data_IF_707373532310
#
_entry.id   IF_707373532310
#
_cell.length_a   1.000
_cell.length_b   1.000
_cell.length_c   1.000
_cell.angle_alpha   90.00
_cell.angle_beta   90.00
_cell.angle_gamma   90.00
#
_symmetry.space_group_name_H-M   'P 1'
#
loop_
_entity.id
_entity.type
_entity.pdbx_description
1 polymer ?
#
# COMPACT_ATOMS: atom_id res chain seq x y z
N UNK A 1 -2.80 3.33 29.49
CA UNK A 1 -3.60 3.15 27.96
C UNK A 1 -2.72 2.57 27.37
N UNK A 2 -3.27 1.56 26.44
CA UNK A 2 -2.19 1.48 25.17
C UNK A 2 -2.52 1.97 24.07
N UNK A 3 -1.36 3.13 23.97
CA UNK A 3 -1.66 3.59 22.30
C UNK A 3 -1.47 2.70 21.10
N UNK A 4 -2.68 2.99 20.34
CA UNK A 4 -2.82 1.97 18.97
C UNK A 4 -1.66 2.72 18.22
N UNK A 5 -0.87 1.61 18.27
CA UNK A 5 0.63 2.07 17.78
C UNK A 5 0.25 1.58 15.40
N UNK A 6 -0.26 1.13 15.59
CA UNK A 6 -1.21 0.80 13.95
C UNK A 6 -2.57 1.31 13.87
N UNK A 7 -2.64 2.49 13.06
CA UNK A 7 -3.91 3.29 12.90
C UNK A 7 -3.91 3.84 11.74
N UNK A 8 -5.05 4.43 11.10
CA UNK A 8 -5.40 5.73 10.53
C UNK A 8 -6.87 6.58 11.24
N UNK A 9 -6.38 7.80 11.16
CA UNK A 9 -6.81 8.90 12.43
C UNK A 9 -7.53 9.85 10.91
N UNK A 10 -8.94 9.72 10.85
CA UNK A 10 -9.61 10.42 9.81
C UNK A 10 -9.74 11.98 10.23
N UNK A 11 -9.88 13.03 10.24
CA UNK A 11 -9.92 14.47 10.17
C UNK A 11 -10.07 15.21 9.18
N UNK A 12 -11.23 16.57 9.32
CA UNK A 12 -11.27 17.61 8.47
C UNK A 12 -10.83 18.79 9.14
N UNK A 13 -10.17 19.79 7.75
CA UNK A 13 -10.20 21.30 8.11
C UNK A 13 -11.50 21.91 7.79
N UNK A 14 -12.16 22.13 8.53
CA UNK A 14 -13.43 22.90 8.33
C UNK A 14 -13.68 23.89 7.50
N UNK A 15 -12.82 24.95 7.85
CA UNK A 15 -12.99 26.20 7.52
C UNK A 15 -12.86 26.51 6.04
N UNK A 16 -11.70 25.27 5.85
CA UNK A 16 -10.93 25.03 4.30
C UNK A 16 -11.35 24.31 3.35
N UNK A 17 -12.46 23.38 3.79
CA UNK A 17 -13.28 22.42 3.33
C UNK A 17 -11.93 21.51 2.57
N UNK A 18 -11.28 20.94 3.70
CA UNK A 18 -10.50 19.86 3.54
C UNK A 18 -10.25 18.86 4.45
N UNK A 19 -10.25 17.88 4.09
CA UNK A 19 -10.09 16.57 4.79
C UNK A 19 -9.00 15.86 4.47
N UNK A 20 -8.30 15.24 5.84
CA UNK A 20 -7.43 14.71 6.17
C UNK A 20 -7.10 13.19 6.69
N UNK A 21 -6.00 12.61 6.38
CA UNK A 21 -6.06 11.54 6.92
C UNK A 21 -4.26 11.13 7.53
N UNK A 22 -4.07 10.64 8.94
CA UNK A 22 -3.28 10.60 9.60
C UNK A 22 -3.20 9.22 9.65
N UNK A 23 -1.63 8.38 9.47
CA UNK A 23 -1.70 7.08 9.71
C UNK A 23 0.27 6.88 10.30
N UNK A 24 0.27 6.23 11.50
CA UNK A 24 1.58 5.28 12.10
C UNK A 24 1.14 4.31 11.87
N UNK A 25 1.75 3.35 11.69
CA UNK A 25 2.10 2.27 11.43
C UNK A 25 4.12 1.51 12.17
N UNK A 26 3.80 0.28 13.05
CA UNK A 26 5.24 -0.37 13.55
C UNK A 26 4.33 -1.60 13.32
N UNK A 27 4.30 -2.22 14.46
CA UNK A 27 4.23 -4.04 14.41
C UNK A 27 3.71 -4.53 13.27
N UNK A 28 2.44 -3.44 12.38
CA UNK A 28 1.55 -4.50 11.37
C UNK A 28 3.10 -4.53 10.32
N UNK A 29 3.84 -3.20 9.63
CA UNK A 29 4.68 -2.69 9.06
C UNK A 29 6.00 -3.93 9.06
N UNK A 30 6.24 -3.83 10.39
CA UNK A 30 7.47 -4.94 11.03
C UNK A 30 6.78 -6.26 10.57
N UNK A 31 5.60 -6.83 10.83
CA UNK A 31 5.44 -7.90 10.08
C UNK A 31 5.39 -8.12 8.91
N UNK A 32 4.44 -7.33 7.75
CA UNK A 32 4.72 -7.36 6.59
C UNK A 32 6.41 -7.65 6.17
N UNK A 33 6.88 -6.58 6.23
CA UNK A 33 8.63 -6.76 6.27
C UNK A 33 9.42 -8.06 7.13
N UNK A 34 8.95 -8.25 7.95
CA UNK A 34 9.86 -9.51 8.07
C UNK A 34 8.93 -10.81 7.73
N UNK A 35 8.22 -10.66 6.64
CA UNK A 35 7.86 -12.21 5.72
C UNK A 35 8.66 -12.90 4.87
N UNK A 36 9.64 -11.65 4.43
CA UNK A 36 10.36 -11.80 3.47
C UNK A 36 11.92 -10.73 3.34
N UNK A 37 12.68 -11.65 3.36
CA UNK A 37 14.66 -10.78 3.53
C UNK A 37 14.31 -10.20 2.65
N UNK A 38 13.90 -9.01 2.14
CA UNK A 38 13.92 -8.56 1.05
C UNK A 38 15.46 -7.35 1.56
N UNK A 39 16.10 -7.12 0.27
CA UNK A 39 17.01 -6.01 0.52
C UNK A 39 16.68 -4.38 1.07
N UNK A 40 17.23 -3.58 2.32
CA UNK A 40 16.55 -2.81 2.56
C UNK A 40 15.81 -1.67 1.98
N UNK A 41 16.55 -1.35 0.53
CA UNK A 41 16.08 -0.50 -0.20
C UNK A 41 14.45 -0.85 -0.54
N UNK A 42 14.20 -2.19 -0.88
CA UNK A 42 13.33 -2.91 -1.45
C UNK A 42 12.52 -2.60 -0.27
N UNK A 43 12.45 -2.69 1.42
CA UNK A 43 11.86 -2.54 2.42
C UNK A 43 11.28 -1.07 2.63
N UNK A 44 12.55 0.06 2.31
CA UNK A 44 11.45 1.31 2.49
C UNK A 44 10.72 1.66 1.01
N UNK A 45 10.80 0.83 0.13
CA UNK A 45 9.51 1.43 -0.77
C UNK A 45 8.83 0.45 -0.40
N UNK A 46 8.92 -0.94 0.24
CA UNK A 46 7.62 -1.45 0.13
C UNK A 46 6.58 -0.65 1.80
N UNK A 47 7.69 -0.15 2.38
CA UNK A 47 7.07 0.52 3.26
C UNK A 47 6.16 1.94 3.22
N UNK A 48 6.62 2.10 1.98
CA UNK A 48 6.12 3.69 1.33
C UNK A 48 4.54 3.64 0.53
N UNK A 49 4.87 2.41 -0.15
CA UNK A 49 3.64 1.99 -0.48
C UNK A 49 2.84 1.41 0.37
N UNK A 50 2.71 0.60 1.09
CA UNK A 50 1.87 0.46 2.17
C UNK A 50 1.38 1.32 3.01
N UNK A 51 2.12 2.86 2.99
CA UNK A 51 1.72 3.77 3.77
C UNK A 51 1.23 4.70 2.58
N UNK A 52 0.98 4.62 1.72
CA UNK A 52 0.53 4.91 0.89
C UNK A 52 -1.12 4.56 0.39
N UNK A 53 -0.90 2.89 0.22
CA UNK A 53 -2.05 2.17 0.59
C UNK A 53 -3.45 2.61 1.51
N UNK A 54 -2.63 2.61 2.84
CA UNK A 54 -3.78 2.64 3.74
C UNK A 54 -4.41 4.40 3.76
N UNK A 55 -3.48 5.41 3.81
CA UNK A 55 -4.02 6.76 3.62
C UNK A 55 -5.07 6.75 2.26
N UNK A 56 -4.66 5.96 1.34
CA UNK A 56 -6.26 6.11 0.52
C UNK A 56 -7.05 5.16 0.47
N UNK A 57 -7.12 3.84 0.98
CA UNK A 57 -7.99 3.21 1.31
C UNK A 57 -9.18 3.87 2.46
N UNK A 58 -8.42 4.11 3.33
CA UNK A 58 -9.01 5.17 4.60
C UNK A 58 -9.54 6.68 3.63
N UNK A 59 -9.61 6.66 2.64
CA UNK A 59 -10.67 7.99 1.97
C UNK A 59 -11.46 7.40 1.31
N UNK A 60 -11.53 6.14 1.05
CA UNK A 60 -12.95 5.52 0.20
C UNK A 60 -13.50 5.16 0.96
N UNK A 61 -15.04 4.97 0.25
CA UNK A 61 -16.08 4.00 1.27
C UNK A 61 -16.34 2.75 0.57
N UNK A 62 -15.68 1.88 1.28
CA UNK A 62 -15.85 0.75 0.26
C UNK A 62 -16.20 -0.52 1.57
N UNK A 63 -17.05 -1.75 1.32
CA UNK A 63 -17.02 -3.04 1.58
C UNK A 63 -16.30 -4.11 0.52
N UNK A 64 -15.41 -4.68 1.29
CA UNK A 64 -14.43 -5.69 0.20
C UNK A 64 -12.62 -5.12 0.13
N UNK A 65 -12.41 -5.09 -0.62
CA UNK A 65 -10.74 -5.07 -1.23
C UNK A 65 -10.20 -3.97 -1.82
N UNK A 66 -9.64 -3.15 -1.23
CA UNK A 66 -8.85 -2.27 -1.70
C UNK A 66 -7.25 -2.72 -2.11
N UNK A 67 -7.20 -2.64 -3.47
CA UNK A 67 -5.58 -3.28 -3.85
C UNK A 67 -4.65 -2.02 -4.44
N UNK A 68 -3.34 -2.00 -3.91
CA UNK A 68 -2.37 -1.07 -4.47
C UNK A 68 -1.11 -1.91 -5.44
N UNK A 69 -1.54 -1.89 -6.50
CA UNK A 69 -0.40 -2.91 -7.38
C UNK A 69 0.37 -1.61 -8.49
N UNK A 70 1.64 -2.16 -8.66
CA UNK A 70 2.62 -1.31 -9.51
C UNK A 70 3.24 -2.69 -10.31
N UNK A 71 3.73 -2.44 -11.48
CA UNK A 71 3.97 -3.45 -12.37
C UNK A 71 5.25 -2.54 -13.25
N UNK A 72 6.47 -3.03 -13.23
CA UNK A 72 7.20 -2.31 -13.86
C UNK A 72 8.49 -3.14 -14.80
N UNK A 73 9.35 -2.45 -15.22
CA UNK A 73 10.77 -3.43 -16.08
C UNK A 73 11.67 -3.13 -14.87
N UNK A 74 12.07 -2.51 -13.99
CA UNK A 74 13.26 -2.34 -13.21
C UNK A 74 13.61 -3.46 -12.13
N UNK A 75 14.47 -3.26 -11.22
CA UNK A 75 14.61 -4.28 -10.85
C UNK A 75 14.02 -4.45 -9.45
N UNK A 76 12.43 -3.53 -9.00
CA UNK A 76 11.59 -3.74 -8.16
C UNK A 76 10.90 -3.74 -9.30
N UNK A 77 10.07 -4.90 -9.42
CA UNK A 77 9.33 -5.22 -11.06
C UNK A 77 7.80 -5.16 -10.48
N UNK A 78 7.10 -5.29 -9.27
CA UNK A 78 5.84 -5.48 -8.77
C UNK A 78 6.23 -4.98 -7.14
N UNK A 79 5.18 -4.11 -6.91
CA UNK A 79 4.87 -4.16 -5.57
C UNK A 79 3.36 -4.34 -5.08
N UNK A 80 2.29 -4.98 -4.19
CA UNK A 80 1.36 -4.89 -4.28
C UNK A 80 0.74 -4.52 -2.34
N UNK A 81 -0.02 -3.82 -2.07
CA UNK A 81 -0.75 -4.24 -1.14
C UNK A 81 -2.28 -4.25 -0.89
N UNK A 82 -2.67 -4.70 -0.14
CA UNK A 82 -3.71 -5.28 -0.03
C UNK A 82 -4.84 -4.62 0.94
N UNK A 83 -5.67 -4.01 0.89
CA UNK A 83 -6.42 -3.07 2.54
C UNK A 83 -7.74 -3.38 2.41
N UNK A 84 -7.95 -4.23 3.76
CA UNK A 84 -9.75 -4.82 3.17
C UNK A 84 -10.40 -3.67 4.39
N UNK A 85 -11.49 -3.78 4.11
CA UNK A 85 -12.99 -2.72 4.85
C UNK A 85 -12.49 -3.24 6.48
N UNK A 86 -11.87 -3.95 6.99
CA UNK A 86 -11.48 -4.24 8.64
C UNK A 86 -10.67 -3.79 8.84
N UNK A 87 -9.59 -2.85 8.06
CA UNK A 87 -8.51 -2.52 8.28
C UNK A 87 -7.54 -3.73 8.24
N UNK A 88 -7.63 -4.70 7.84
CA UNK A 88 -6.25 -5.62 7.49
C UNK A 88 -5.77 -5.54 6.40
N UNK A 89 -3.92 -5.67 6.86
CA UNK A 89 -3.27 -5.17 5.76
C UNK A 89 -2.13 -6.38 5.83
N UNK A 90 -2.06 -6.78 4.08
CA UNK A 90 -0.72 -7.59 3.34
C UNK A 90 -0.12 -7.22 2.23
N UNK A 91 1.13 -7.03 2.35
CA UNK A 91 1.99 -6.48 1.45
C UNK A 91 3.04 -7.68 0.72
N UNK A 92 3.59 -7.92 -0.58
CA UNK A 92 4.76 -8.04 -1.01
C UNK A 92 5.23 -7.30 -2.22
N UNK A 93 6.65 -7.90 -2.52
CA UNK A 93 7.19 -7.42 -3.83
C UNK A 93 7.63 -8.41 -4.46
N UNK A 94 8.21 -8.03 -5.99
CA UNK A 94 9.14 -9.18 -6.48
C UNK A 94 10.04 -7.95 -7.08
N UNK A 95 11.61 -8.22 -6.67
CA UNK A 95 13.10 -7.73 -6.25
C UNK A 95 14.15 -8.56 -7.44
N UNK A 96 14.58 -8.43 -8.57
CA UNK A 96 15.69 -8.84 -8.99
C UNK A 96 16.93 -8.37 -8.31
N UNK A 97 17.21 -8.99 -7.57
CA UNK A 97 18.44 -8.67 -6.11
C UNK A 97 20.18 -8.39 -6.36
N UNK A 98 20.50 -9.77 -7.70
CA UNK A 98 21.25 -9.02 -8.63
C UNK A 98 21.31 -7.76 -8.91
N UNK A 99 20.65 -7.69 -10.27
CA UNK A 99 20.12 -6.10 -10.77
C UNK A 99 20.46 -4.71 -9.92
N UNK A 100 19.56 -5.02 -8.65
CA UNK A 100 19.43 -4.02 -7.80
C UNK A 100 20.90 -4.05 -6.70
N UNK A 101 20.98 -4.74 -6.51
CA UNK A 101 22.95 -4.85 -6.04
C UNK A 101 23.84 -4.31 -7.13
N UNK A 102 23.88 -4.59 -8.23
CA UNK A 102 24.36 -4.21 -8.99
C UNK A 102 24.24 -2.52 -9.65
N UNK A 103 22.97 -1.90 -9.51
CA UNK A 103 22.70 -0.59 -9.08
C UNK A 103 22.88 0.50 -8.59
N UNK A 104 23.29 -0.08 -7.38
CA UNK A 104 23.45 0.51 -5.49
C UNK A 104 24.57 0.52 -5.81
N UNK A 105 25.78 -0.28 -6.65
CA UNK A 105 27.32 -0.60 -6.57
C UNK A 105 27.88 0.88 -7.66
N UNK A 106 26.78 1.14 -8.42
CA UNK A 106 27.17 1.94 -9.20
C UNK A 106 27.05 3.45 -8.86
N UNK A 107 26.04 3.68 -7.86
CA UNK A 107 25.73 4.65 -7.65
C UNK A 107 26.42 5.17 -6.79
N UNK A 108 26.96 6.72 -6.31
CA UNK A 108 28.26 7.81 -5.90
C UNK A 108 27.84 7.42 -4.42
N UNK A 109 26.62 7.53 -4.39
CA UNK A 109 25.97 7.53 -2.97
C UNK A 109 25.25 6.20 -2.43
N UNK A 110 25.81 5.41 -3.36
CA UNK A 110 25.04 3.86 -2.77
C UNK A 110 23.64 4.28 -2.37
N UNK A 111 23.29 2.65 -1.38
CA UNK A 111 21.69 2.65 -1.30
C UNK A 111 20.74 4.14 -0.77
N UNK A 112 21.72 4.64 -0.45
CA UNK A 112 20.87 6.54 0.25
C UNK A 112 20.41 7.28 -0.87
N UNK A 113 21.70 7.41 -1.94
CA UNK A 113 21.36 8.27 -3.08
C UNK A 113 19.76 7.99 -3.81
N UNK A 114 20.33 6.39 -3.79
CA UNK A 114 18.34 5.31 -4.53
C UNK A 114 17.41 5.70 -3.94
N UNK A 115 17.42 6.09 -2.55
CA UNK A 115 15.79 6.29 -1.93
C UNK A 115 15.24 7.20 -2.57
N UNK A 116 13.92 7.42 -2.26
CA UNK A 116 12.63 7.79 -3.03
C UNK A 116 13.29 8.46 -4.46
N UNK A 117 13.65 7.47 -5.29
CA UNK A 117 14.17 7.29 -6.53
C UNK A 117 13.37 6.24 -7.40
N UNK A 118 11.95 6.19 -7.16
CA UNK A 118 10.82 5.70 -7.69
C UNK A 118 11.21 5.42 -9.06
N UNK A 119 11.47 6.10 -10.40
CA UNK A 119 11.95 5.94 -11.61
C UNK A 119 13.06 5.31 -11.58
N UNK A 120 14.16 5.11 -11.13
CA UNK A 120 15.38 4.65 -11.00
C UNK A 120 15.23 2.77 -10.56
N UNK A 121 14.28 2.69 -9.69
CA UNK A 121 13.71 1.25 -8.77
C UNK A 121 13.42 0.50 -9.75
N UNK A 122 12.33 1.28 -10.19
CA UNK A 122 11.09 0.66 -11.11
C UNK A 122 11.48 0.80 -12.21
N UNK A 123 11.43 1.69 -13.10
CA UNK A 123 11.93 2.21 -14.20
C UNK A 123 10.69 2.13 -14.58
N UNK A 124 10.40 2.05 -16.12
CA UNK A 124 8.62 2.47 -16.68
C UNK A 124 7.83 1.49 -16.37
N UNK A 125 6.56 1.87 -15.71
CA UNK A 125 5.66 1.03 -15.36
C UNK A 125 4.44 2.12 -15.18
N UNK A 126 3.39 1.18 -14.01
CA UNK A 126 2.04 1.70 -13.96
C UNK A 126 1.97 1.16 -12.18
N UNK A 127 0.87 1.82 -11.74
CA UNK A 127 0.00 1.99 -10.56
C UNK A 127 -1.27 1.79 -10.89
N UNK A 128 -1.94 0.33 -10.24
CA UNK A 128 -2.85 0.24 -10.51
C UNK A 128 -3.81 0.45 -9.35
N UNK A 129 -4.91 1.42 -9.11
CA UNK A 129 -5.82 0.79 -8.40
C UNK A 129 -6.62 0.21 -8.07
N UNK A 130 -7.61 -0.91 -7.29
CA UNK A 130 -8.33 -1.57 -7.09
C UNK A 130 -9.45 -1.44 -6.39
N UNK A 131 -10.27 -1.21 -6.76
CA UNK A 131 -11.59 -1.10 -5.58
C UNK A 131 -12.37 -2.48 -6.03
N UNK A 132 -12.66 -3.81 -5.13
CA UNK A 132 -13.42 -4.77 -5.88
C UNK A 132 -14.46 -4.92 -4.18
N UNK A 133 -15.49 -4.87 -4.31
CA UNK A 133 -16.35 -4.84 -3.21
C UNK A 133 -17.92 -6.39 -3.85
N UNK A 134 -16.85 -7.38 -4.16
CA UNK A 134 -17.41 -8.61 -4.48
C UNK A 134 -18.37 -8.57 -5.92
N UNK A 135 -19.15 -10.06 -6.02
CA UNK A 135 -19.60 -10.18 -7.42
C UNK A 135 -20.93 -9.56 -7.71
N UNK A 136 -20.86 -8.65 -6.63
CA UNK A 136 -22.99 -8.16 -6.61
C UNK A 136 -22.45 -6.42 -7.04
N UNK A 137 -21.14 -6.28 -7.51
CA UNK A 137 -20.61 -4.92 -7.76
C UNK A 137 -19.73 -4.96 -9.05
N UNK A 138 -19.48 -4.01 -9.73
CA UNK A 138 -18.51 -3.52 -10.55
C UNK A 138 -16.94 -3.50 -10.07
N UNK A 139 -16.10 -4.26 -10.44
CA UNK A 139 -14.60 -3.81 -10.09
C UNK A 139 -14.23 -2.21 -10.58
N UNK A 140 -14.27 -1.59 -9.61
CA UNK A 140 -13.29 -0.20 -10.18
C UNK A 140 -12.04 -0.12 -10.17
N UNK A 141 -11.40 -0.11 -11.24
CA UNK A 141 -9.73 0.09 -11.46
C UNK A 141 -9.34 1.61 -12.05
N UNK A 142 -8.71 2.18 -11.51
CA UNK A 142 -8.21 3.53 -11.87
C UNK A 142 -6.46 2.84 -12.00
N UNK A 143 -5.88 3.24 -12.95
CA UNK A 143 -4.44 2.96 -13.68
C UNK A 143 -4.14 4.59 -14.43
N UNK A 144 -2.37 4.81 -13.66
CA UNK A 144 -1.44 6.01 -13.82
C UNK A 144 -0.12 5.82 -14.16
N UNK A 145 0.57 6.16 -15.23
CA UNK A 145 2.02 5.77 -14.82
C UNK A 145 2.86 5.76 -13.91
N UNK A 146 4.06 5.45 -13.66
CA UNK A 146 4.59 5.69 -13.09
C UNK A 146 5.94 6.80 -13.11
N UNK A 147 5.44 8.20 -13.02
CA UNK A 147 6.34 9.14 -13.95
C UNK A 147 6.35 10.35 -12.99
N UNK A 148 5.98 10.19 -11.69
CA UNK A 148 6.81 10.99 -10.35
C UNK A 148 8.14 10.44 -10.19
N UNK A 149 8.76 11.31 -9.12
CA UNK A 149 10.56 10.96 -8.07
C UNK A 149 9.91 9.60 -7.56
N UNK A 150 8.55 10.06 -6.47
CA UNK A 150 8.09 8.92 -6.04
C UNK A 150 6.76 8.81 -6.18
N UNK A 151 6.43 7.38 -5.43
CA UNK A 151 4.68 7.29 -5.56
C UNK A 151 3.90 7.71 -4.96
N UNK A 152 4.25 8.60 -4.13
CA UNK A 152 3.32 9.71 -3.76
C UNK A 152 3.17 10.57 -4.97
N UNK A 153 3.81 11.04 -5.07
CA UNK A 153 3.35 12.23 -6.35
C UNK A 153 2.81 11.24 -7.79
N UNK A 154 3.01 9.87 -8.38
CA UNK A 154 2.66 9.55 -9.33
C UNK A 154 1.11 9.37 -8.69
N UNK A 155 1.01 8.82 -7.44
CA UNK A 155 -0.36 8.88 -7.34
C UNK A 155 -1.28 10.35 -6.87
N UNK A 156 -0.54 11.32 -6.84
CA UNK A 156 -1.50 12.65 -6.85
C UNK A 156 -1.78 13.12 -8.18
N UNK A 157 -0.80 12.89 -9.45
CA UNK A 157 -0.91 12.60 -10.74
C UNK A 157 -1.73 12.12 -11.21
N UNK A 158 -2.40 10.77 -10.30
CA UNK A 158 -3.51 10.34 -11.06
C UNK A 158 -4.72 11.15 -10.38
N UNK A 159 -4.78 11.39 -9.08
CA UNK A 159 -5.81 12.62 -8.21
C UNK A 159 -6.12 13.99 -9.03
N UNK A 160 -5.31 14.56 -9.38
CA UNK A 160 -5.03 15.49 -10.15
C UNK A 160 -5.62 15.20 -11.69
N UNK A 161 -5.36 14.32 -12.51
CA UNK A 161 -5.93 13.98 -13.89
C UNK A 161 -6.84 13.44 -13.97
N UNK A 162 -7.41 12.47 -13.35
CA UNK A 162 -8.57 11.35 -13.44
C UNK A 162 -9.70 11.76 -13.01
N UNK A 163 -9.36 12.27 -11.18
CA UNK A 163 -10.57 12.51 -10.44
C UNK A 163 -10.54 14.13 -10.42
N UNK A 164 -10.06 14.84 -10.53
CA UNK A 164 -10.06 15.98 -10.51
C UNK A 164 -9.47 16.75 -8.68
N UNK A 165 -8.92 15.96 -8.09
CA UNK A 165 -9.14 16.32 -6.44
C UNK A 165 -7.73 16.63 -6.53
N UNK A 166 -7.48 17.57 -6.09
CA UNK A 166 -6.24 18.11 -5.45
C UNK A 166 -5.68 17.36 -3.95
N UNK A 167 -4.89 16.63 -4.30
CA UNK A 167 -4.31 15.42 -3.18
C UNK A 167 -3.12 15.83 -2.77
N UNK A 168 -2.41 15.68 -1.95
CA UNK A 168 -0.79 15.57 -1.21
C UNK A 168 -0.64 14.90 -0.10
N UNK A 169 0.28 14.48 -0.35
CA UNK A 169 0.69 13.58 0.81
C UNK A 169 2.24 13.72 0.88
N UNK A 170 2.30 13.34 2.89
CA UNK A 170 3.58 13.46 3.30
C UNK A 170 3.93 12.26 4.02
N UNK A 171 4.55 11.07 2.85
CA UNK A 171 5.18 9.78 3.95
C UNK A 171 6.49 10.03 3.95
N UNK A 172 6.74 9.10 5.03
CA UNK A 172 7.85 8.92 5.53
C UNK A 172 8.25 7.61 6.12
N UNK A 173 9.26 6.59 5.87
CA UNK A 173 9.61 5.45 6.32
C UNK A 173 11.10 5.57 7.21
N UNK A 174 10.70 4.97 8.52
CA UNK A 174 11.68 5.30 9.35
C UNK A 174 12.50 3.88 9.52
N UNK A 175 13.71 3.56 9.40
CA UNK A 175 14.59 2.61 9.62
C UNK A 175 14.90 2.92 11.01
N UNK A 176 14.59 2.08 12.23
CA UNK A 176 15.76 1.88 13.80
C UNK A 176 16.57 1.21 13.59
N UNK A 177 17.45 0.63 14.72
CA UNK A 177 18.68 0.36 14.43
C UNK A 177 18.87 -1.01 14.72
N UNK A 178 17.39 -1.80 14.64
CA UNK A 178 17.42 -3.46 14.57
C UNK A 178 16.90 -3.39 13.14
N UNK A 179 17.41 -4.67 12.21
CA UNK A 179 16.73 -4.92 11.00
C UNK A 179 15.70 -5.20 10.90
N UNK A 180 14.43 -5.32 11.98
CA UNK A 180 13.62 -5.60 11.95
C UNK A 180 12.55 -4.51 12.38
N UNK A 181 13.53 -2.76 12.53
CA UNK A 181 12.54 -2.14 13.80
C UNK A 181 12.10 -0.55 12.35
N UNK A 182 11.03 -1.22 11.88
CA UNK A 182 10.58 -0.97 10.57
C UNK A 182 9.33 0.54 11.28
N UNK A 183 9.17 1.40 10.51
CA UNK A 183 8.10 2.12 10.92
C UNK A 183 7.42 3.42 10.02
N UNK A 184 6.46 3.58 9.81
CA UNK A 184 5.92 4.32 8.45
C UNK A 184 4.92 5.05 9.26
N UNK A 185 5.52 6.43 9.09
CA UNK A 185 4.36 7.39 9.13
C UNK A 185 3.72 8.46 7.74
N UNK A 186 2.55 8.68 7.71
CA UNK A 186 1.92 9.29 6.94
C UNK A 186 0.95 10.75 7.13
N UNK A 187 0.79 11.49 6.10
CA UNK A 187 -0.03 12.43 5.82
C UNK A 187 -0.81 12.25 4.89
N UNK A 188 -2.17 12.90 4.59
CA UNK A 188 -2.63 12.80 3.28
C UNK A 188 -3.56 13.90 3.67
N UNK A 189 -3.30 15.17 2.16
CA UNK A 189 -4.62 16.14 2.32
C UNK A 189 -5.26 16.08 1.19
N UNK A 190 -6.53 16.14 1.38
CA UNK A 190 -7.53 16.43 -0.04
C UNK A 190 -8.25 17.23 0.21
N UNK A 191 -8.41 17.94 -0.97
CA UNK A 191 -9.38 19.82 -1.14
C UNK A 191 -11.02 18.91 -1.37
N UNK A 192 -11.88 19.17 -0.76
CA UNK A 192 -13.16 18.68 -1.04
C UNK A 192 -13.64 19.33 -2.34
N UNK A 193 -14.96 18.85 -3.35
CA UNK A 193 -15.74 19.96 -4.11
C UNK A 193 -16.33 20.96 -2.87
N UNK A 194 -16.36 22.40 -3.63
CA UNK A 194 -17.15 23.18 -2.57
C UNK A 194 -18.33 22.54 -3.65
N UNK A 195 -20.13 21.96 -2.15
CA UNK A 195 -20.74 21.68 -2.48
C UNK A 195 -21.64 22.06 -4.16
N UNK A 196 -22.36 21.47 -4.47
CA UNK A 196 -23.39 21.33 -5.35
C UNK A 196 -24.17 22.99 -5.35
N UNK A 197 -24.33 23.99 -4.24
CA UNK A 197 -24.74 25.03 -4.16
C UNK A 197 -23.83 26.22 -4.97
N UNK A 198 -22.80 25.75 -5.33
CA UNK A 198 -21.87 26.98 -6.28
C UNK A 198 -20.52 26.61 -6.12
N UNK A 199 -20.05 26.76 -7.37
CA UNK A 199 -18.11 27.22 -7.42
C UNK A 199 -18.02 28.10 -6.48
N UNK A 200 -16.79 28.44 -6.30
CA UNK A 200 -16.39 29.75 -5.90
C UNK A 200 -17.11 30.96 -7.18
N UNK A 201 -18.18 31.27 -6.51
CA UNK A 201 -18.97 31.89 -7.31
C UNK A 201 -18.28 33.38 -7.74
N UNK A 202 -16.85 33.96 -6.82
CA UNK A 202 -16.63 35.07 -7.33
C UNK A 202 -14.62 34.93 -7.41
N UNK A 203 -14.01 35.28 -8.15
CA UNK A 203 -12.56 34.84 -8.28
C UNK A 203 -11.63 35.17 -6.62
N UNK A 204 -11.94 35.99 -6.03
CA UNK A 204 -11.97 36.13 -4.48
C UNK A 204 -12.26 35.06 -3.74
N UNK A 205 -13.09 34.42 -3.96
CA UNK A 205 -13.32 32.92 -3.27
C UNK A 205 -12.57 31.99 -3.87
N UNK A 206 -12.59 32.00 -5.09
CA UNK A 206 -11.40 31.03 -6.07
C UNK A 206 -10.18 31.19 -5.08
N UNK A 207 -9.35 32.54 -4.84
CA UNK A 207 -8.27 33.07 -4.60
C UNK A 207 -8.09 32.55 -2.96
N UNK A 208 -9.28 32.94 -2.15
CA UNK A 208 -9.00 32.03 -0.63
C UNK A 208 -8.49 30.62 -0.93
N UNK A 209 -9.62 29.50 -1.63
CA UNK A 209 -9.20 28.58 -1.67
C UNK A 209 -8.07 28.06 -2.19
N UNK A 210 -7.69 28.57 -2.81
CA UNK A 210 -6.46 28.11 -3.27
C UNK A 210 -4.66 28.07 -2.06
N UNK A 211 -5.17 29.36 -1.50
CA UNK A 211 -4.11 29.64 -0.54
C UNK A 211 -4.44 29.09 0.82
N UNK A 212 -5.69 28.78 1.16
CA UNK A 212 -6.14 27.75 2.20
C UNK A 212 -5.41 26.43 1.78
N UNK A 213 -5.75 25.82 0.81
CA UNK A 213 -5.26 24.70 0.25
C UNK A 213 -3.19 24.92 0.60
N UNK A 214 -2.80 25.36 -0.06
CA UNK A 214 -1.23 26.05 -0.19
C UNK A 214 -0.53 26.13 1.52
N UNK A 215 -1.38 26.39 2.19
CA UNK A 215 -1.19 26.43 3.60
C UNK A 215 -0.98 25.72 4.66
N UNK A 216 -2.20 24.75 3.90
CA UNK A 216 -2.24 23.31 4.47
C UNK A 216 -1.59 22.13 4.41
N UNK A 217 -0.80 22.49 2.80
CA UNK A 217 0.20 21.42 2.39
C UNK A 217 1.35 21.71 2.97
N UNK A 218 1.49 23.37 2.98
CA UNK A 218 2.73 23.97 3.76
C UNK A 218 2.96 23.15 5.11
N UNK A 219 1.98 23.35 5.58
CA UNK A 219 1.91 22.86 6.99
C UNK A 219 2.26 21.25 7.27
N UNK A 220 1.26 20.48 6.26
CA UNK A 220 1.58 19.24 6.32
C UNK A 220 2.82 19.00 5.88
N UNK A 221 3.59 19.66 4.91
CA UNK A 221 5.16 19.50 4.85
C UNK A 221 6.09 19.87 5.72
N UNK A 222 5.69 20.37 6.82
CA UNK A 222 6.41 20.34 8.03
C UNK A 222 6.78 19.74 8.89
N UNK A 223 5.54 18.77 8.88
CA UNK A 223 6.04 17.61 9.89
C UNK A 223 7.27 16.92 9.60
N UNK A 224 7.74 16.61 10.57
CA UNK A 224 9.60 15.50 10.83
C UNK A 224 8.69 14.32 10.80
N UNK A 225 10.28 13.44 9.69
CA UNK A 225 10.03 12.66 10.21
C UNK A 225 10.03 11.53 11.30
N UNK A 226 10.18 12.03 12.72
CA UNK A 226 10.59 11.62 14.24
C UNK A 226 9.16 11.94 14.38
N UNK A 227 8.08 12.73 13.88
CA UNK A 227 6.92 13.28 14.62
C UNK A 227 6.00 12.20 14.01
N UNK A 228 6.43 11.94 12.98
CA UNK A 228 5.51 11.17 12.16
C UNK A 228 5.72 9.72 13.00
N UNK A 229 6.59 8.97 13.36
CA UNK A 229 6.39 7.90 13.63
C UNK A 229 6.58 7.74 15.26
N UNK A 230 7.08 8.99 16.09
CA UNK A 230 7.06 9.12 17.36
C UNK A 230 5.76 8.73 18.17
N UNK A 231 5.54 7.79 18.94
CA UNK A 231 4.85 6.86 19.40
C UNK A 231 4.18 7.50 20.69
N UNK A 232 5.08 8.20 21.63
CA UNK A 232 4.62 9.41 22.80
C UNK A 232 4.05 10.95 21.94
N UNK A 233 4.01 11.31 20.64
CA UNK A 233 2.98 11.78 20.50
C UNK A 233 1.94 11.43 20.07
N UNK A 234 0.50 11.55 20.36
CA UNK A 234 -0.61 11.76 20.12
C UNK A 234 -0.66 11.83 18.53
N UNK A 235 -1.65 11.23 18.04
CA UNK A 235 -2.23 11.31 16.42
C UNK A 235 -2.77 12.68 16.68
N UNK A 236 -4.01 13.17 17.92
CA UNK A 236 -4.30 14.07 18.32
C UNK A 236 -3.26 15.47 18.07
N UNK A 237 -2.28 15.04 19.29
CA UNK A 237 -1.55 16.46 19.39
C UNK A 237 -0.50 16.94 18.19
N UNK A 238 0.11 16.18 17.11
CA UNK A 238 0.24 16.04 15.54
C UNK A 238 -0.42 16.99 15.38
N UNK A 239 -2.19 16.32 14.89
CA UNK A 239 -2.70 17.27 13.96
C UNK A 239 -3.09 19.03 14.52
N UNK A 240 -3.07 18.52 15.61
CA UNK A 240 -3.62 19.84 16.69
C UNK A 240 -2.23 20.81 15.84
N UNK A 241 -0.92 20.62 16.36
CA UNK A 241 0.36 21.39 15.63
C UNK A 241 0.57 21.81 14.77
N UNK A 242 0.17 20.88 13.78
CA UNK A 242 -0.19 21.33 12.15
C UNK A 242 -1.20 22.29 11.98
N UNK A 243 -2.21 22.06 12.62
CA UNK A 243 -3.30 22.34 12.03
C UNK A 243 -4.26 23.20 13.18
N UNK A 244 -3.96 23.51 14.06
CA UNK A 244 -4.86 24.41 14.79
C UNK A 244 -5.60 25.54 14.94
N UNK A 245 -4.79 26.47 13.86
CA UNK A 245 -5.89 27.71 13.27
C UNK A 245 -6.97 27.32 12.41
N UNK A 246 -6.87 25.96 12.20
CA UNK A 246 -8.14 25.14 11.54
C UNK A 246 -9.30 24.93 12.27
N UNK A 247 -8.90 24.68 13.35
CA UNK A 247 -9.83 24.08 13.97
C UNK A 247 -9.77 22.72 14.31
N UNK A 248 -9.30 21.27 14.28
CA UNK A 248 -9.38 20.09 13.00
C UNK A 248 -10.08 19.44 13.92
N UNK A 249 -10.88 18.85 13.47
CA UNK A 249 -12.01 18.14 14.03
C UNK A 249 -11.40 16.46 13.34
N UNK A 250 -11.13 15.53 14.29
CA UNK A 250 -10.92 14.26 14.18
C UNK A 250 -11.93 13.29 14.66
N UNK A 251 -11.78 12.23 13.81
CA UNK A 251 -13.07 11.40 13.80
C UNK A 251 -12.41 9.83 14.48
N UNK A 252 -13.06 8.55 14.63
CA UNK A 252 -12.36 7.34 14.66
C UNK A 252 -11.68 6.78 14.23
N UNK A 253 -10.42 6.52 15.21
CA UNK A 253 -9.55 5.76 14.17
C UNK A 253 -9.91 3.96 13.87
N UNK A 254 -9.21 3.98 12.69
CA UNK A 254 -9.36 2.74 11.93
C UNK A 254 -8.16 1.80 12.62
N UNK A 255 -8.11 0.78 13.14
CA UNK A 255 -6.83 0.26 13.51
C UNK A 255 -7.06 -0.75 12.28
N UNK A 256 -5.15 -0.87 11.92
CA UNK A 256 -4.64 -1.36 11.14
C UNK A 256 -3.96 -2.84 11.61
N UNK A 257 -3.51 -3.90 11.17
CA UNK A 257 -3.09 -5.25 11.13
C UNK A 257 -3.13 -6.15 9.81
N UNK A 258 -1.70 -6.53 10.29
CA UNK A 258 -1.49 -7.42 9.34
C UNK A 258 -2.38 -9.20 9.43
N UNK A 259 -3.07 -9.15 8.35
CA UNK A 259 -3.83 -10.65 7.84
C UNK A 259 -3.73 -11.22 7.14
N UNK A 260 -2.91 -12.12 6.37
CA UNK A 260 -3.02 -13.12 5.56
C UNK A 260 -4.39 -13.84 5.17
N UNK A 261 -4.99 -13.63 3.91
CA UNK A 261 -5.89 -14.16 3.43
C UNK A 261 -5.78 -15.79 2.70
N UNK A 262 -4.24 -16.21 2.90
CA UNK A 262 -3.94 -17.37 2.35
C UNK A 262 -4.95 -19.03 2.90
N UNK A 263 -5.07 -19.60 2.69
CA UNK A 263 -5.53 -20.71 2.91
C UNK A 263 -5.08 -22.01 2.62
N UNK A 264 -5.56 -23.22 2.78
CA UNK A 264 -5.24 -24.51 2.15
C UNK A 264 -5.91 -24.82 1.05
N UNK A 265 -7.12 -24.23 0.85
CA UNK A 265 -8.35 -24.65 0.10
C UNK A 265 -7.69 -23.64 -0.98
N UNK A 266 -7.48 -22.09 -0.80
CA UNK A 266 -7.17 -21.36 -2.17
C UNK A 266 -5.76 -22.11 -2.59
N UNK A 267 -5.01 -22.87 -2.22
CA UNK A 267 -3.91 -22.95 -2.84
C UNK A 267 -4.27 -24.65 -3.50
N UNK A 268 -4.98 -25.39 -3.04
CA UNK A 268 -5.47 -26.09 -3.52
C UNK A 268 -6.27 -26.23 -4.92
N UNK A 269 -7.01 -24.79 -4.82
CA UNK A 269 -8.01 -24.43 -6.22
C UNK A 269 -6.89 -23.86 -7.30
N UNK A 270 -5.92 -23.26 -6.73
CA UNK A 270 -4.67 -22.76 -7.57
C UNK A 270 -4.35 -24.06 -8.19
N UNK A 271 -4.17 -25.14 -7.80
CA UNK A 271 -3.25 -26.36 -7.90
C UNK A 271 -3.97 -27.11 -8.84
N UNK A 272 -5.29 -27.08 -8.71
CA UNK A 272 -6.25 -27.66 -9.58
C UNK A 272 -6.06 -27.70 -11.26
N UNK A 273 -5.55 -26.32 -11.59
CA UNK A 273 -5.38 -26.12 -12.86
C UNK A 273 -4.16 -26.86 -13.98
N UNK A 274 -3.47 -27.13 -12.44
CA UNK A 274 -2.20 -28.21 -13.21
C UNK A 274 -2.46 -29.71 -13.40
N UNK A 275 -1.96 -30.11 -14.74
CA UNK A 275 -1.89 -31.42 -15.00
C UNK A 275 -1.45 -32.63 -13.32
N UNK A 276 -1.56 -33.43 -13.47
CA UNK A 276 -1.21 -34.07 -12.12
C UNK A 276 0.08 -34.86 -11.84
N UNK A 277 0.73 -35.20 -13.43
CA UNK A 277 2.24 -35.23 -14.30
C UNK A 277 2.72 -34.14 -13.44
N UNK A 278 2.28 -33.12 -14.01
CA UNK A 278 3.39 -32.22 -13.85
C UNK A 278 3.53 -31.54 -12.35
N UNK A 279 2.45 -31.70 -11.66
CA UNK A 279 2.39 -31.34 -10.06
C UNK A 279 3.56 -32.38 -9.20
N UNK A 280 3.44 -33.85 -9.95
CA UNK A 280 3.93 -34.45 -9.12
C UNK A 280 5.70 -34.79 -9.64
N UNK A 281 5.70 -34.08 -10.78
CA UNK A 281 7.10 -34.12 -11.24
C UNK A 281 7.75 -32.81 -10.44
N UNK A 282 6.98 -31.70 -9.73
CA UNK A 282 7.65 -30.66 -9.17
C UNK A 282 7.47 -31.04 -6.94
N UNK A 283 7.84 -32.52 -7.39
CA UNK A 283 7.71 -32.89 -5.57
C UNK A 283 9.44 -32.44 -5.39
N UNK A 284 9.54 -32.11 -4.35
CA UNK A 284 11.06 -31.62 -3.57
C UNK A 284 11.38 -33.81 -2.84
N UNK A 285 12.78 -33.16 -3.43
CA UNK A 285 13.13 -34.92 -3.13
C UNK A 285 13.18 -35.31 -1.77
N UNK A 286 13.50 -34.01 -0.73
CA UNK A 286 13.62 -34.64 0.77
C UNK A 286 12.55 -34.53 1.33
N UNK A 287 11.49 -34.33 1.29
CA UNK A 287 9.60 -34.25 1.65
C UNK A 287 8.88 -35.25 1.03
N UNK A 288 9.38 -35.17 -0.63
CA UNK A 288 8.71 -36.11 -1.54
C UNK A 288 7.05 -35.26 -1.57
N UNK A 289 7.29 -34.10 -1.16
CA UNK A 289 5.63 -33.30 -1.04
C UNK A 289 5.94 -32.15 -2.33
N UNK A 290 4.79 -31.45 -2.76
CA UNK A 290 4.69 -30.36 -3.38
C UNK A 290 5.13 -29.45 -2.54
N UNK A 291 5.72 -28.23 -2.69
CA UNK A 291 5.42 -27.06 -1.58
C UNK A 291 5.27 -25.96 -2.73
N UNK A 292 3.94 -25.56 -1.78
CA UNK A 292 3.62 -23.83 -2.13
C UNK A 292 3.55 -22.68 -0.84
N UNK A 293 4.78 -21.75 -1.41
CA UNK A 293 4.72 -20.83 -0.50
C UNK A 293 3.68 -19.53 -0.87
N UNK A 294 2.88 -18.64 0.67
CA UNK A 294 1.93 -17.86 -0.07
C UNK A 294 2.87 -16.83 -0.10
N UNK A 295 2.99 -15.79 -1.43
CA UNK A 295 4.17 -14.77 -1.85
C UNK A 295 3.68 -13.66 -0.70
N UNK A 296 2.64 -13.53 -0.14
CA UNK A 296 2.50 -12.39 0.89
C UNK A 296 2.84 -12.49 2.33
N UNK A 297 2.49 -13.84 2.91
CA UNK A 297 2.83 -14.30 4.51
C UNK A 297 3.92 -15.23 4.29
N UNK A 298 4.57 -16.10 3.44
CA UNK A 298 5.61 -16.97 3.13
C UNK A 298 5.30 -18.27 3.68
N UNK A 299 3.72 -18.01 4.27
CA UNK A 299 3.54 -19.77 4.91
C UNK A 299 3.97 -20.56 3.74
N UNK A 300 4.19 -21.90 3.97
CA UNK A 300 4.59 -23.18 3.10
C UNK A 300 3.39 -23.88 3.26
N UNK A 301 2.90 -24.35 2.27
CA UNK A 301 1.75 -25.80 2.07
C UNK A 301 2.68 -26.71 1.34
N UNK A 302 2.42 -27.61 2.54
CA UNK A 302 2.79 -29.02 1.64
C UNK A 302 1.69 -29.58 0.76
N UNK A 303 2.02 -30.68 0.06
CA UNK A 303 0.74 -31.57 -0.53
C UNK A 303 1.81 -32.74 -1.02
N UNK A 304 1.21 -34.12 -0.33
CA UNK A 304 1.84 -35.02 -0.60
C UNK A 304 0.92 -35.80 -2.22
N UNK A 305 1.90 -37.00 -2.43
CA UNK A 305 0.64 -37.39 -3.33
C UNK A 305 -0.91 -37.84 -3.65
N UNK A 306 -1.02 -38.35 -2.36
CA UNK A 306 -2.55 -38.59 -1.61
C UNK A 306 -3.32 -37.57 -1.75
N UNK A 307 -2.65 -35.96 -1.29
CA UNK A 307 -3.64 -34.92 -1.52
C UNK A 307 -3.90 -35.01 -2.57
N UNK A 308 -2.91 -34.46 -3.58
CA UNK A 308 -2.80 -34.37 -5.03
C UNK A 308 -3.73 -35.04 -5.98
N UNK A 309 -3.51 -36.53 -5.55
CA UNK A 309 -4.87 -37.55 -6.55
C UNK A 309 -6.14 -37.29 -5.51
N UNK A 310 -6.20 -36.61 -4.51
CA UNK A 310 -7.31 -36.58 -3.71
C UNK A 310 -8.02 -35.67 -4.68
N UNK A 311 -7.42 -33.86 -4.65
CA UNK A 311 -7.59 -32.82 -5.52
C UNK A 311 -8.05 -33.06 -6.80
N UNK A 312 -7.37 -33.89 -7.67
CA UNK A 312 -7.54 -34.31 -8.95
C UNK A 312 -9.09 -34.86 -8.96
N UNK A 313 -9.60 -36.41 -8.14
CA UNK A 313 -10.71 -37.02 -7.85
C UNK A 313 -11.99 -35.85 -7.58
N UNK A 314 -12.16 -34.86 -6.62
CA UNK A 314 -12.91 -34.43 -6.35
C UNK A 314 -12.96 -32.98 -7.23
N UNK A 315 -12.06 -32.46 -8.38
CA UNK A 315 -12.49 -31.59 -9.32
C UNK A 315 -13.48 -32.48 -10.37
N UNK A 316 -14.65 -31.80 -11.09
CA UNK A 316 -15.69 -31.65 -12.35
C UNK A 316 -14.59 -31.98 -13.28
N UNK A 317 -14.95 -32.54 -14.22
CA UNK A 317 -14.43 -32.79 -15.63
C UNK A 317 -14.41 -32.25 -16.37
N UNK A 318 -12.76 -30.73 -16.31
CA UNK A 318 -13.12 -29.76 -16.95
C UNK A 318 -12.78 -30.16 -18.51
N UNK A 319 -14.10 -30.25 -18.82
CA UNK A 319 -14.42 -30.39 -20.41
C UNK A 319 -13.53 -30.04 -21.32
N UNK A 320 -12.55 -30.99 -22.35
CA UNK A 320 -11.83 -30.04 -22.81
C UNK A 320 -11.87 -28.52 -23.55
N UNK A 321 -11.07 -27.55 -24.03
CA UNK A 321 -11.25 -26.60 -24.72
C UNK A 321 -11.66 -26.59 -25.72
N UNK A 322 -12.88 -25.83 -25.93
CA UNK A 322 -13.17 -26.00 -27.36
C UNK A 322 -12.89 -24.87 -28.50
N UNK A 323 -12.26 -25.46 -29.50
CA UNK A 323 -11.20 -24.76 -30.75
C UNK A 323 -11.95 -23.60 -30.58
#
# INVERSE_FOLDING_TARGET
>A
MQIAVDFCQPFTLDHSNIRGRFTRLGPTVQTIIGQHNYPPLANHLLGEIIGLAVLLSSSLKYEGLFTLQTSSDGPISMLVVDVDSAGNVRACLRVDEDRLKAMIAEEEGGEEALRGQVLKLMGRGHIAFTVDQGDEHDRYQGIVSLEGETLAQCAEAYFRQSEQLETSFKLEVHRGETADDWWVGGLFLQKMPVSASGDASTPEEAEKVSEDWNRSTILMASATENELVDISLSAHDLIWRLFHDEEPRVFDQTRLQFKCRCSREKIEGALVTYPLDELLSMREDDTGEVGVSCQFCNTRYGFNEADLRALKADAPDAGSPKI
#
